data_IF_420752513194
#
_entry.id   IF_420752513194
#
_cell.length_a   1.000
_cell.length_b   1.000
_cell.length_c   1.000
_cell.angle_alpha   90.00
_cell.angle_beta   90.00
_cell.angle_gamma   90.00
#
_symmetry.space_group_name_H-M   'P 1'
#
loop_
_entity.id
_entity.type
_entity.pdbx_description
1 polymer ?
#
# COMPACT_ATOMS: atom_id res chain seq x y z
N UNK A 1 15.14 13.07 26.97
CA UNK A 1 16.68 12.75 26.25
C UNK A 1 16.79 12.10 27.62
N UNK A 2 17.20 11.02 27.90
CA UNK A 2 17.72 10.14 28.89
C UNK A 2 19.25 9.80 29.16
N UNK A 3 20.13 9.96 28.42
CA UNK A 3 21.15 9.87 28.78
C UNK A 3 22.33 11.12 28.33
N UNK A 4 21.90 12.73 28.22
CA UNK A 4 22.65 13.91 27.67
C UNK A 4 23.60 13.61 26.00
N UNK A 5 23.53 12.54 25.54
CA UNK A 5 23.79 12.03 24.45
C UNK A 5 23.05 12.58 23.30
N UNK A 6 23.73 13.27 21.75
CA UNK A 6 23.64 14.18 20.60
C UNK A 6 24.04 12.88 19.57
N UNK A 7 23.26 13.00 18.34
CA UNK A 7 23.53 12.30 17.82
C UNK A 7 24.35 13.08 16.42
N UNK A 8 25.68 12.37 15.57
CA UNK A 8 26.76 12.95 15.09
C UNK A 8 27.28 12.46 14.05
N UNK A 9 27.13 11.49 13.56
CA UNK A 9 27.83 10.81 12.36
C UNK A 9 26.87 9.40 12.66
N UNK A 10 26.40 8.97 11.48
CA UNK A 10 25.70 7.82 10.83
C UNK A 10 26.64 6.78 10.08
N UNK A 11 27.48 5.42 11.24
CA UNK A 11 28.20 4.95 10.69
C UNK A 11 27.93 3.62 9.21
N UNK A 12 26.66 2.96 9.65
CA UNK A 12 26.00 2.05 9.03
C UNK A 12 24.49 2.43 9.32
N UNK A 13 23.70 2.00 8.58
CA UNK A 13 21.95 1.60 8.36
C UNK A 13 22.04 0.05 8.03
N UNK A 14 21.87 -0.65 8.97
CA UNK A 14 21.10 -1.84 9.09
C UNK A 14 19.70 -2.54 8.70
N UNK A 15 19.61 -3.05 8.51
CA UNK A 15 18.26 -4.18 8.06
C UNK A 15 18.71 -5.59 8.45
N UNK A 16 17.23 -6.36 8.71
CA UNK A 16 17.78 -7.71 8.59
C UNK A 16 17.45 -8.07 7.03
N UNK A 17 18.03 -9.16 6.83
CA UNK A 17 18.70 -9.63 5.24
C UNK A 17 18.14 -11.12 5.21
N UNK A 18 17.66 -12.27 4.42
CA UNK A 18 17.33 -13.43 4.32
C UNK A 18 18.95 -13.63 3.53
N UNK A 19 19.59 -14.25 3.53
CA UNK A 19 21.03 -15.39 3.64
C UNK A 19 20.96 -16.61 2.79
N UNK A 20 21.57 -17.19 1.85
CA UNK A 20 21.54 -18.26 1.39
C UNK A 20 23.11 -18.35 0.50
N UNK A 21 23.10 -19.68 0.66
CA UNK A 21 24.56 -20.21 0.28
C UNK A 21 24.51 -20.32 -1.43
N UNK A 22 25.28 -20.26 -1.92
CA UNK A 22 25.94 -19.90 -3.09
C UNK A 22 25.51 -21.16 -4.18
N UNK A 23 25.44 -22.18 -3.59
CA UNK A 23 25.15 -23.94 -4.07
C UNK A 23 24.28 -24.37 -3.85
N UNK A 24 23.08 -24.20 -3.65
CA UNK A 24 21.84 -24.81 -3.36
C UNK A 24 21.34 -25.66 -4.72
N UNK A 25 21.28 -27.02 -3.57
CA UNK A 25 20.40 -28.23 -4.97
C UNK A 25 18.96 -27.24 -4.82
N UNK A 26 18.30 -28.44 -5.70
CA UNK A 26 17.34 -27.72 -6.72
C UNK A 26 15.95 -28.10 -5.47
N UNK A 27 15.79 -28.84 -4.79
CA UNK A 27 14.96 -28.80 -3.23
C UNK A 27 14.92 -27.47 -2.76
N UNK A 28 16.05 -27.03 -2.10
CA UNK A 28 16.43 -26.31 -1.48
C UNK A 28 15.76 -24.89 -1.90
N UNK A 29 16.25 -24.71 -3.36
CA UNK A 29 16.24 -23.87 -3.93
C UNK A 29 14.30 -23.38 -4.36
N UNK A 30 13.99 -24.50 -4.34
CA UNK A 30 12.56 -24.31 -4.75
C UNK A 30 11.82 -23.81 -2.99
N UNK A 31 12.05 -24.11 -1.97
CA UNK A 31 12.16 -24.31 -0.67
C UNK A 31 12.19 -22.32 -0.72
N UNK A 32 13.52 -21.88 -1.01
CA UNK A 32 13.91 -20.75 -0.92
C UNK A 32 12.91 -19.68 -1.97
N UNK A 33 12.87 -19.97 -2.45
CA UNK A 33 11.64 -19.38 -3.57
C UNK A 33 10.37 -19.22 -3.10
N UNK A 34 9.71 -20.34 -2.86
CA UNK A 34 8.59 -20.23 -1.58
C UNK A 34 8.59 -18.98 -0.35
N UNK A 35 9.60 -18.89 0.21
CA UNK A 35 9.74 -18.34 1.19
C UNK A 35 9.71 -16.98 0.74
N UNK A 36 10.54 -16.71 0.00
CA UNK A 36 11.02 -15.56 -0.74
C UNK A 36 9.98 -14.94 -1.19
N UNK A 37 8.93 -15.86 -1.48
CA UNK A 37 7.35 -15.31 -2.11
C UNK A 37 6.42 -15.32 -1.27
N UNK A 38 6.33 -15.12 0.15
CA UNK A 38 6.04 -15.71 1.48
C UNK A 38 6.22 -14.04 2.11
N UNK A 39 7.47 -14.08 1.95
CA UNK A 39 7.83 -12.26 2.36
C UNK A 39 7.29 -11.32 1.76
N UNK A 40 7.92 -11.24 0.42
CA UNK A 40 7.62 -10.07 -0.15
C UNK A 40 5.92 -10.00 0.19
N UNK A 41 5.21 -10.75 0.07
CA UNK A 41 4.04 -10.65 0.10
C UNK A 41 2.83 -9.86 1.00
N UNK A 42 3.89 -10.19 2.29
CA UNK A 42 3.85 -9.76 3.37
C UNK A 42 4.18 -8.59 3.73
N UNK A 43 5.57 -7.87 3.29
CA UNK A 43 6.31 -6.93 2.93
C UNK A 43 5.32 -5.75 2.56
N UNK A 44 5.02 -6.15 1.15
CA UNK A 44 3.92 -5.15 -0.09
C UNK A 44 2.48 -4.91 0.59
N UNK A 45 1.93 -5.81 1.53
CA UNK A 45 0.68 -5.83 2.04
C UNK A 45 0.74 -4.56 3.28
N UNK A 46 1.97 -5.10 4.01
CA UNK A 46 2.50 -3.88 5.33
C UNK A 46 2.68 -2.49 4.23
N UNK A 47 3.15 -1.85 3.46
CA UNK A 47 3.50 -1.15 2.76
C UNK A 47 2.61 -0.42 2.29
N UNK A 48 0.84 -0.97 1.92
CA UNK A 48 -0.34 -0.24 1.32
C UNK A 48 -1.37 -0.59 2.23
N UNK A 49 -2.63 0.29 1.92
CA UNK A 49 -3.52 0.13 2.44
C UNK A 49 -4.71 -0.26 1.29
N UNK A 50 -5.67 -0.80 1.41
CA UNK A 50 -7.01 -0.66 0.99
C UNK A 50 -8.34 0.39 1.42
N UNK A 51 -8.29 1.11 0.17
CA UNK A 51 -8.98 2.15 0.51
C UNK A 51 -10.62 2.09 -0.80
N UNK A 52 -11.78 2.42 0.07
CA UNK A 52 -13.27 2.92 -0.46
C UNK A 52 -13.39 3.98 -0.42
N UNK A 53 -13.88 4.50 -1.03
CA UNK A 53 -14.89 5.98 -1.25
C UNK A 53 -15.76 6.28 -1.60
N UNK A 54 -16.87 6.74 -1.56
CA UNK A 54 -17.48 7.11 -2.26
C UNK A 54 -18.15 7.89 -3.10
N UNK A 55 -17.89 8.56 -4.40
CA UNK A 55 -17.98 9.95 -5.41
C UNK A 55 -19.00 10.04 -6.00
N UNK A 56 -19.28 11.75 -6.22
CA UNK A 56 -19.70 11.99 -7.71
C UNK A 56 -19.73 11.44 -8.57
N UNK A 57 -20.14 10.96 -9.77
CA UNK A 57 -20.20 10.32 -11.16
C UNK A 57 -18.93 11.22 -11.80
N UNK A 58 -19.61 12.75 -11.37
CA UNK A 58 -18.92 14.09 -12.11
C UNK A 58 -17.24 14.31 -11.62
N UNK A 59 -16.69 14.10 -10.34
CA UNK A 59 -15.85 14.25 -9.88
C UNK A 59 -14.96 12.33 -10.28
N UNK A 60 -15.19 11.52 -10.63
CA UNK A 60 -13.86 10.25 -11.04
C UNK A 60 -13.14 10.64 -11.71
N UNK A 61 -13.00 11.39 -12.95
CA UNK A 61 -12.05 11.19 -13.19
C UNK A 61 -10.90 11.67 -12.72
N UNK A 62 -11.36 13.04 -11.64
CA UNK A 62 -10.16 13.80 -10.85
C UNK A 62 -9.77 13.01 -9.48
N UNK A 63 -10.78 11.99 -9.21
CA UNK A 63 -10.61 11.17 -7.91
C UNK A 63 -9.94 9.97 -8.29
N UNK A 64 -10.13 9.85 -9.41
CA UNK A 64 -8.99 8.09 -10.19
C UNK A 64 -8.06 9.48 -10.33
N UNK A 65 -7.56 10.07 -10.61
CA UNK A 65 -6.13 10.71 -11.22
C UNK A 65 -5.65 10.56 -10.01
N UNK A 66 -5.95 10.78 -8.85
CA UNK A 66 -5.59 11.10 -7.13
C UNK A 66 -5.11 9.55 -6.31
N UNK A 67 -5.66 8.41 -7.66
CA UNK A 67 -5.60 6.86 -6.78
C UNK A 67 -4.28 6.24 -7.13
N UNK A 68 -2.86 6.50 -7.09
CA UNK A 68 -1.63 5.90 -7.81
C UNK A 68 -1.74 4.47 -7.06
N UNK A 69 -2.29 3.78 -7.85
CA UNK A 69 -2.53 2.09 -7.64
C UNK A 69 -1.80 1.31 -8.47
N UNK A 70 -1.89 -0.19 -7.55
CA UNK A 70 -1.05 -1.04 -8.07
C UNK A 70 -2.04 -1.35 -9.65
N UNK A 71 -3.49 -1.12 -9.76
CA UNK A 71 -3.69 -1.28 -11.00
C UNK A 71 -5.00 -0.30 -10.86
N UNK A 72 -5.62 0.28 -12.28
CA UNK A 72 -6.50 0.60 -12.00
C UNK A 72 -7.47 0.89 -11.40
N UNK A 73 -8.16 1.92 -10.62
CA UNK A 73 -8.92 1.50 -9.41
C UNK A 73 -10.32 0.82 -9.94
N UNK A 74 -11.54 0.35 -9.22
CA UNK A 74 -12.59 -0.41 -9.45
C UNK A 74 -13.56 0.41 -8.80
N UNK A 75 -14.62 0.83 -9.84
CA UNK A 75 -15.72 1.79 -9.91
C UNK A 75 -16.68 1.02 -9.88
N UNK A 76 -17.81 1.23 -8.99
CA UNK A 76 -19.12 0.54 -8.97
C UNK A 76 -20.07 1.67 -8.62
N UNK A 77 -21.16 1.46 -9.35
CA UNK A 77 -22.11 2.95 -9.39
C UNK A 77 -23.32 2.10 -7.49
N UNK A 78 -23.31 3.40 -7.54
CA UNK A 78 -24.56 3.28 -6.04
C UNK A 78 -25.85 3.04 -5.67
N UNK A 79 -26.25 2.62 -5.32
CA UNK A 79 -28.11 2.93 -5.38
C UNK A 79 -28.40 4.78 -5.72
N UNK A 80 -27.71 5.35 -4.60
CA UNK A 80 -27.79 6.94 -5.31
C UNK A 80 -27.57 7.12 -6.26
N UNK A 81 -28.02 7.43 -7.17
CA UNK A 81 -28.21 8.39 -8.46
C UNK A 81 -26.45 9.17 -8.46
N UNK A 82 -26.20 9.05 -9.72
CA UNK A 82 -24.99 10.14 -9.84
C UNK A 82 -23.92 10.08 -8.68
N UNK A 83 -23.95 8.27 -8.16
CA UNK A 83 -22.68 8.44 -7.13
C UNK A 83 -22.09 7.02 -7.25
N UNK A 84 -21.04 7.03 -7.35
CA UNK A 84 -20.26 5.75 -7.64
C UNK A 84 -19.12 5.35 -6.21
N UNK A 85 -19.12 4.14 -6.02
CA UNK A 85 -17.77 3.29 -5.22
C UNK A 85 -16.40 3.31 -5.50
N UNK A 86 -15.46 4.02 -5.48
CA UNK A 86 -13.87 4.09 -5.97
C UNK A 86 -13.29 3.22 -4.73
N UNK A 87 -12.33 2.33 -5.15
CA UNK A 87 -11.56 0.71 -4.54
C UNK A 87 -10.31 1.25 -4.93
N UNK A 88 -9.41 1.30 -4.47
CA UNK A 88 -8.13 1.34 -4.64
C UNK A 88 -7.23 0.82 -3.71
N UNK A 89 -5.84 0.49 -3.51
CA UNK A 89 -4.42 0.51 -3.44
C UNK A 89 -3.95 1.36 -3.00
N UNK A 90 -3.30 2.02 -1.94
CA UNK A 90 -2.36 3.08 -1.87
C UNK A 90 -1.23 2.93 -1.15
N UNK A 91 0.10 3.04 -1.20
CA UNK A 91 0.92 3.73 -0.07
C UNK A 91 0.31 3.78 0.89
N UNK A 92 0.85 3.47 2.41
CA UNK A 92 0.74 3.89 3.79
C UNK A 92 1.47 5.81 4.04
N UNK A 93 2.18 5.69 3.54
CA UNK A 93 3.00 6.99 3.32
C UNK A 93 2.49 8.08 2.58
N UNK A 94 1.83 7.84 1.75
CA UNK A 94 1.11 9.29 0.87
C UNK A 94 -0.40 9.41 0.91
N UNK A 95 -1.06 8.16 1.85
CA UNK A 95 -2.32 7.94 2.64
C UNK A 95 -2.87 9.41 3.05
N UNK A 96 -2.21 10.29 3.73
CA UNK A 96 -2.54 11.45 4.75
C UNK A 96 -2.23 12.88 3.53
N UNK A 97 -1.52 12.49 2.57
CA UNK A 97 -1.52 13.85 1.81
C UNK A 97 -2.64 13.97 0.53
N UNK A 98 -2.84 12.34 0.30
CA UNK A 98 -3.95 12.46 -0.89
C UNK A 98 -5.43 12.28 -0.33
N UNK A 99 -5.41 11.71 1.33
CA UNK A 99 -6.43 12.61 2.02
C UNK A 99 -7.38 13.44 2.28
N UNK A 100 -6.93 14.31 2.39
CA UNK A 100 -7.72 15.27 2.26
C UNK A 100 -7.57 15.93 0.92
N UNK A 101 -6.87 15.43 0.20
CA UNK A 101 -7.21 15.89 -1.29
C UNK A 101 -8.33 15.52 -2.06
N UNK A 102 -8.51 14.41 -1.58
CA UNK A 102 -10.02 13.41 -1.65
C UNK A 102 -11.56 14.09 -0.99
N UNK A 103 -11.02 14.47 -0.04
CA UNK A 103 -12.51 15.15 0.76
C UNK A 103 -12.96 16.21 0.03
N UNK A 104 -11.43 17.15 -0.33
CA UNK A 104 -11.50 18.62 -1.11
C UNK A 104 -12.67 17.88 -2.34
N UNK A 105 -12.05 17.12 -3.29
CA UNK A 105 -12.67 16.97 -4.31
C UNK A 105 -13.98 15.95 -4.16
N UNK A 106 -14.79 16.07 -3.12
CA UNK A 106 -15.84 15.65 -2.99
C UNK A 106 -16.02 14.09 -2.66
N UNK A 107 -14.97 13.08 -2.25
CA UNK A 107 -14.88 12.17 -1.80
C UNK A 107 -15.34 11.96 -0.28
N UNK A 108 -16.43 10.67 -0.10
CA UNK A 108 -17.56 10.92 1.18
C UNK A 108 -17.03 9.50 1.33
N UNK A 109 -17.41 9.00 2.88
CA UNK A 109 -17.23 7.93 3.41
C UNK A 109 -15.82 7.26 2.95
N UNK A 110 -14.84 7.68 3.20
CA UNK A 110 -13.74 6.97 3.19
C UNK A 110 -13.55 6.03 4.34
N UNK A 111 -13.00 4.36 3.84
CA UNK A 111 -12.42 3.79 4.34
C UNK A 111 -11.09 3.33 4.22
N UNK A 112 -10.32 2.93 5.24
CA UNK A 112 -9.13 2.50 5.00
C UNK A 112 -9.08 0.73 5.82
N UNK A 113 -8.13 0.03 5.05
CA UNK A 113 -8.48 -1.51 5.74
C UNK A 113 -6.96 -1.63 5.57
N UNK A 114 -6.57 -2.35 6.71
CA UNK A 114 -5.00 -2.81 6.51
C UNK A 114 -5.03 -3.92 5.72
N UNK A 115 -4.11 -4.29 4.58
CA UNK A 115 -4.09 -5.59 3.86
C UNK A 115 -3.01 -6.68 4.66
N UNK A 116 -3.69 -7.70 4.58
CA UNK A 116 -2.57 -8.60 5.57
C UNK A 116 -1.76 -9.49 4.38
N UNK A 117 -2.05 -9.51 3.31
CA UNK A 117 -1.23 -10.20 2.38
C UNK A 117 -1.19 -9.65 0.71
N UNK A 118 -0.60 -9.71 0.09
CA UNK A 118 -0.95 -8.83 -1.41
C UNK A 118 -0.09 -9.80 -1.69
N UNK A 119 -0.72 -10.53 -3.36
CA UNK A 119 0.17 -11.18 -4.43
C UNK A 119 -0.27 -10.40 -5.69
N UNK A 120 0.82 -10.23 -6.39
CA UNK A 120 0.89 -9.77 -7.84
C UNK A 120 1.64 -10.70 -8.95
#
# INVERSE_FOLDING_TARGET
FTNGLREVETVMQSEAVLIARKNLDAEALKILEKLLFRIKAVTQAKQNKYILLNAPDEKLSEIIALLPGIKSPTVMPLATRGWSSVHSVINENDFWEIFETLKNKGAEGILVLSIDQMID
#
